data_IF_780111709515
#
_entry.id   IF_780111709515
#
_cell.length_a   1.000
_cell.length_b   1.000
_cell.length_c   1.000
_cell.angle_alpha   90.00
_cell.angle_beta   90.00
_cell.angle_gamma   90.00
#
_symmetry.space_group_name_H-M   'P 1'
#
loop_
_entity.id
_entity.type
_entity.pdbx_description
1 polymer ?
#
# COMPACT_ATOMS: atom_id res chain seq x y z
N UNK A 1 10.19 -9.03 17.71
CA UNK A 1 9.23 -7.45 17.72
C UNK A 1 8.00 -8.08 16.51
N UNK A 2 6.98 -8.09 17.17
CA UNK A 2 5.82 -8.72 16.30
C UNK A 2 4.72 -7.67 15.55
N UNK A 3 5.25 -7.30 14.43
CA UNK A 3 4.92 -5.88 14.14
C UNK A 3 4.37 -6.26 12.18
N UNK A 4 3.25 -6.43 12.50
CA UNK A 4 2.61 -6.80 11.25
C UNK A 4 2.49 -5.25 10.26
N UNK A 5 2.91 -5.82 9.06
CA UNK A 5 2.84 -4.57 7.54
C UNK A 5 2.03 -5.17 6.58
N UNK A 6 0.86 -4.88 6.47
CA UNK A 6 0.37 -5.72 4.90
C UNK A 6 0.39 -4.12 3.71
N UNK A 7 0.54 -3.18 4.52
CA UNK A 7 0.88 -1.50 3.63
C UNK A 7 1.61 -2.47 2.55
N UNK A 8 1.75 -1.80 1.41
CA UNK A 8 2.81 -1.97 0.15
C UNK A 8 3.68 -1.26 -0.54
N UNK A 9 3.55 0.23 0.68
CA UNK A 9 4.34 1.56 0.10
C UNK A 9 4.19 2.47 1.87
N UNK A 10 5.36 2.91 1.19
CA UNK A 10 6.18 4.13 2.41
C UNK A 10 5.50 5.97 1.33
N UNK A 11 5.38 6.63 2.05
CA UNK A 11 5.20 8.14 1.55
C UNK A 11 6.07 8.60 0.59
N UNK A 12 7.95 8.08 0.61
CA UNK A 12 8.79 8.45 -0.26
C UNK A 12 8.46 7.25 -1.65
N UNK A 13 8.15 5.75 -1.04
CA UNK A 13 8.55 4.71 -2.47
C UNK A 13 6.95 4.89 -2.93
N UNK A 14 5.48 5.75 -2.47
CA UNK A 14 4.39 5.37 -2.62
C UNK A 14 4.27 5.79 -4.59
N UNK A 15 4.82 6.66 -4.78
CA UNK A 15 4.63 7.64 -6.10
C UNK A 15 5.78 6.91 -7.11
N UNK A 16 7.24 6.26 -6.96
CA UNK A 16 7.65 5.52 -8.22
C UNK A 16 7.54 4.16 -8.46
N UNK A 17 7.26 3.54 -7.01
CA UNK A 17 6.70 2.34 -7.26
C UNK A 17 5.44 2.14 -7.94
N UNK A 18 4.76 3.10 -7.07
CA UNK A 18 2.82 2.86 -8.12
C UNK A 18 2.95 3.20 -9.73
N UNK A 19 3.53 4.14 -9.78
CA UNK A 19 3.52 4.65 -11.32
C UNK A 19 4.38 3.68 -12.14
N UNK A 20 5.10 2.88 -11.68
CA UNK A 20 5.93 1.41 -12.02
C UNK A 20 5.05 0.60 -12.69
N UNK A 21 4.53 -0.18 -11.36
CA UNK A 21 3.05 -1.16 -11.74
C UNK A 21 2.34 -0.61 -12.43
N UNK A 22 1.80 0.78 -12.53
CA UNK A 22 0.51 1.18 -13.57
C UNK A 22 1.57 1.21 -14.96
N UNK A 23 2.37 1.29 -15.18
CA UNK A 23 3.15 1.00 -16.45
C UNK A 23 3.42 -0.07 -16.77
N UNK A 24 3.60 -1.35 -16.31
CA UNK A 24 3.65 -2.77 -16.17
C UNK A 24 2.45 -2.95 -16.42
N UNK A 25 1.04 -2.46 -17.09
CA UNK A 25 -0.16 -2.61 -17.46
C UNK A 25 -0.14 -2.41 -18.97
N UNK A 26 -0.26 -3.48 -19.54
CA UNK A 26 -0.56 -3.47 -21.36
C UNK A 26 -1.41 -2.05 -21.43
N UNK A 27 -2.42 -1.69 -21.19
CA UNK A 27 -3.31 -0.63 -21.21
C UNK A 27 -2.37 0.57 -20.99
N UNK A 28 -1.91 0.55 -20.17
CA UNK A 28 -1.02 2.19 -19.94
C UNK A 28 0.01 1.95 -20.60
N UNK A 29 0.51 1.19 -20.71
CA UNK A 29 2.19 0.78 -21.55
C UNK A 29 1.58 1.29 -23.56
N UNK A 30 0.61 0.85 -23.50
CA UNK A 30 -0.21 0.94 -25.05
C UNK A 30 -0.28 2.40 -25.72
N UNK A 31 -1.33 3.18 -24.65
CA UNK A 31 -1.20 4.15 -24.78
C UNK A 31 -0.49 5.44 -24.05
N UNK A 32 0.80 4.94 -23.29
CA UNK A 32 1.84 5.78 -23.23
C UNK A 32 2.91 5.69 -24.76
N UNK A 33 2.79 4.99 -25.49
CA UNK A 33 3.71 4.38 -27.18
C UNK A 33 2.83 5.14 -28.08
N UNK A 34 1.34 5.06 -27.79
CA UNK A 34 0.73 5.87 -28.48
C UNK A 34 0.95 7.67 -28.52
N UNK A 35 1.15 7.65 -27.38
CA UNK A 35 1.27 9.48 -27.52
C UNK A 35 2.54 9.71 -27.67
N UNK A 36 3.87 8.54 -27.45
CA UNK A 36 5.19 8.66 -27.71
C UNK A 36 4.63 9.02 -29.38
N UNK A 37 4.48 8.31 -30.07
CA UNK A 37 4.04 8.29 -31.55
C UNK A 37 3.29 9.49 -32.21
N UNK A 38 2.25 9.83 -31.45
CA UNK A 38 1.61 11.18 -31.68
C UNK A 38 2.48 12.69 -31.10
N UNK A 39 3.32 12.02 -30.71
CA UNK A 39 4.09 14.09 -30.40
C UNK A 39 4.93 13.83 -31.92
N UNK A 40 5.31 12.98 -32.66
CA UNK A 40 6.12 13.02 -34.17
C UNK A 40 4.56 13.42 -35.18
N UNK A 41 4.92 14.50 -35.18
CA UNK A 41 4.05 15.32 -36.21
C UNK A 41 4.26 14.32 -37.70
N UNK A 42 4.85 13.81 -38.19
CA UNK A 42 5.57 13.22 -39.56
C UNK A 42 4.37 12.16 -39.52
N UNK A 43 4.01 11.49 -38.37
CA UNK A 43 3.42 10.49 -37.84
C UNK A 43 2.27 10.20 -37.63
N UNK A 44 1.42 12.03 -37.15
CA UNK A 44 0.60 11.63 -36.76
C UNK A 44 -0.76 13.00 -36.71
N UNK A 45 -1.44 13.10 -37.86
CA UNK A 45 -2.37 13.40 -37.97
C UNK A 45 -3.32 14.03 -36.91
N UNK A 46 -3.57 13.55 -35.46
CA UNK A 46 -4.25 13.70 -34.59
C UNK A 46 -3.42 14.39 -33.64
N UNK A 47 -4.54 15.42 -32.83
CA UNK A 47 -3.94 16.22 -31.89
C UNK A 47 -3.43 15.47 -30.72
N UNK A 48 -2.22 15.40 -29.88
CA UNK A 48 -1.61 14.49 -28.63
C UNK A 48 -2.66 14.14 -27.18
N UNK A 49 -3.55 15.63 -27.39
CA UNK A 49 -4.18 15.85 -25.81
C UNK A 49 -5.38 14.89 -26.17
N UNK A 50 -6.26 14.42 -27.62
CA UNK A 50 -7.38 13.34 -27.06
C UNK A 50 -6.71 12.44 -26.48
N UNK A 51 -5.60 11.46 -26.55
CA UNK A 51 -4.66 10.48 -25.55
C UNK A 51 -4.52 10.85 -24.51
N UNK A 52 -3.71 11.91 -24.33
CA UNK A 52 -3.01 12.05 -23.32
C UNK A 52 -4.16 12.20 -21.74
N UNK A 53 -5.13 13.26 -22.32
CA UNK A 53 -5.88 13.51 -21.24
C UNK A 53 -6.93 11.80 -20.45
N UNK A 54 -7.13 10.80 -21.57
CA UNK A 54 -7.56 9.78 -20.91
C UNK A 54 -6.65 8.90 -19.91
N UNK A 55 -5.15 9.42 -20.44
CA UNK A 55 -4.30 8.52 -19.74
C UNK A 55 -4.07 9.08 -18.48
N UNK A 56 -3.99 10.48 -18.46
CA UNK A 56 -3.59 10.89 -17.17
C UNK A 56 -4.89 10.67 -16.13
N UNK A 57 -6.01 10.75 -17.13
CA UNK A 57 -7.24 10.54 -15.73
C UNK A 57 -7.12 9.57 -15.22
N UNK A 58 -6.69 8.31 -15.79
CA UNK A 58 -6.93 7.05 -15.61
C UNK A 58 -5.65 6.43 -14.69
N UNK A 59 -4.29 7.23 -15.11
CA UNK A 59 -3.34 7.06 -13.99
C UNK A 59 -3.44 7.94 -12.50
N UNK A 60 -4.58 9.14 -12.59
CA UNK A 60 -4.94 9.79 -11.44
C UNK A 60 -5.91 8.72 -11.13
N UNK A 61 -6.59 8.66 -11.39
CA UNK A 61 -8.03 7.72 -10.89
C UNK A 61 -7.15 6.45 -9.94
N UNK A 62 -6.29 5.75 -10.61
CA UNK A 62 -5.45 4.56 -10.37
C UNK A 62 -4.82 5.19 -8.79
N UNK A 63 -3.95 6.17 -9.04
CA UNK A 63 -2.68 6.60 -8.34
C UNK A 63 -3.80 6.74 -6.50
N UNK A 64 -4.78 7.83 -6.96
CA UNK A 64 -5.83 7.86 -5.89
C UNK A 64 -6.27 7.03 -4.74
N UNK A 65 -6.94 5.78 -5.56
CA UNK A 65 -7.79 4.55 -5.31
C UNK A 65 -6.10 3.69 -4.73
N UNK A 66 -5.57 3.97 -5.06
CA UNK A 66 -4.34 2.59 -4.13
C UNK A 66 -3.69 3.48 -2.81
N UNK A 67 -3.52 5.17 -2.97
CA UNK A 67 -3.23 6.06 -2.14
C UNK A 67 -4.46 5.51 -0.80
N UNK A 68 -5.39 5.18 -1.06
CA UNK A 68 -6.36 5.34 -0.25
C UNK A 68 -6.69 4.15 0.40
N UNK A 69 -6.33 2.86 -0.40
CA UNK A 69 -6.06 1.54 -0.03
C UNK A 69 -5.30 1.11 0.67
N UNK A 70 -3.96 1.73 0.20
CA UNK A 70 -2.91 1.76 1.53
C UNK A 70 -3.39 2.19 2.47
N UNK A 71 -3.30 3.25 3.05
CA UNK A 71 -3.67 3.93 3.83
C UNK A 71 -4.74 3.23 5.04
N UNK A 72 -5.59 2.84 4.20
CA UNK A 72 -6.53 2.24 5.49
C UNK A 72 -5.45 0.79 6.20
N UNK A 73 -4.82 0.09 5.03
CA UNK A 73 -4.08 -0.87 5.46
C UNK A 73 -3.08 -0.52 6.60
N UNK A 74 -2.20 0.76 6.44
CA UNK A 74 -1.56 1.35 7.75
C UNK A 74 -2.24 1.35 8.84
N UNK A 75 -3.60 2.18 8.69
CA UNK A 75 -4.65 2.32 9.99
C UNK A 75 -5.05 1.15 10.29
N UNK A 76 -5.27 0.31 9.83
CA UNK A 76 -5.47 -1.53 10.00
C UNK A 76 -4.19 -2.21 11.00
N UNK A 77 -2.78 -1.97 10.14
CA UNK A 77 -1.81 -2.84 10.57
C UNK A 77 -1.18 -1.94 12.35
N UNK A 78 -1.82 -0.57 12.27
CA UNK A 78 -1.52 0.10 13.17
C UNK A 78 -2.54 -0.09 14.30
N UNK A 79 -3.31 -0.38 14.52
CA UNK A 79 -4.34 -1.28 15.59
C UNK A 79 -4.07 -2.35 15.66
N UNK A 80 -3.89 -2.99 14.51
CA UNK A 80 -3.16 -4.93 15.29
C UNK A 80 -2.15 -4.48 16.26
N UNK A 81 -0.87 -3.44 15.47
CA UNK A 81 0.19 -3.68 16.71
C UNK A 81 0.30 -2.81 17.60
N UNK A 82 -0.74 -2.06 17.91
CA UNK A 82 -1.09 -1.42 19.07
C UNK A 82 -1.96 -2.25 20.16
N UNK A 83 -2.80 -3.14 19.43
CA UNK A 83 -3.45 -4.13 20.43
C UNK A 83 -3.11 -3.79 21.82
N UNK A 84 -3.76 -4.26 22.58
CA UNK A 84 -3.08 -5.17 23.97
C UNK A 84 -2.90 -6.38 24.28
N UNK A 85 -1.82 -6.50 24.90
CA UNK A 85 -1.89 -8.26 24.91
C UNK A 85 -1.01 -8.51 26.59
N UNK A 86 -1.24 -9.37 27.59
CA UNK A 86 -1.08 -9.71 29.10
C UNK A 86 -0.21 -11.04 28.01
N UNK A 87 1.09 -10.16 28.79
CA UNK A 87 2.52 -11.13 28.65
C UNK A 87 2.86 -11.70 30.12
N UNK A 88 3.29 -12.71 30.15
CA UNK A 88 4.42 -12.81 31.60
C UNK A 88 5.95 -12.75 31.47
N UNK A 89 5.87 -11.35 32.34
CA UNK A 89 7.28 -10.90 32.16
C UNK A 89 7.89 -11.08 33.97
N UNK A 90 8.93 -12.01 34.01
CA UNK A 90 9.45 -11.98 35.10
C UNK A 90 8.69 -12.34 36.85
N UNK A 91 7.61 -13.44 36.14
CA UNK A 91 6.96 -13.74 37.34
C UNK A 91 5.46 -13.06 37.30
N UNK A 92 5.40 -11.67 36.98
CA UNK A 92 4.30 -10.97 36.54
C UNK A 92 3.66 -10.56 35.27
N UNK A 93 1.79 -11.08 35.50
CA UNK A 93 1.55 -10.48 34.01
C UNK A 93 1.43 -8.83 33.88
N UNK A 94 1.80 -8.43 32.90
CA UNK A 94 1.92 -7.28 32.22
C UNK A 94 0.93 -6.81 30.57
N UNK A 95 0.48 -6.11 31.12
CA UNK A 95 -0.23 -5.40 29.78
C UNK A 95 1.06 -4.69 28.71
N UNK A 96 0.94 -5.23 27.63
CA UNK A 96 2.05 -4.85 26.39
C UNK A 96 1.04 -4.79 25.21
N UNK A 97 1.65 -4.04 24.35
CA UNK A 97 1.25 -3.47 22.89
C UNK A 97 1.84 -4.85 22.27
N UNK A 98 1.14 -5.72 21.66
CA UNK A 98 1.24 -6.70 20.71
C UNK A 98 2.44 -6.72 19.64
N UNK A 99 3.07 -5.74 19.37
CA UNK A 99 4.24 -5.84 18.47
C UNK A 99 5.25 -5.38 19.56
N UNK A 100 5.02 -5.47 20.83
CA UNK A 100 6.31 -5.74 21.71
C UNK A 100 6.47 -7.21 22.03
N UNK A 101 5.53 -8.32 21.87
CA UNK A 101 5.64 -9.47 22.12
C UNK A 101 6.65 -10.05 21.62
N UNK A 102 8.03 -11.25 21.75
CA UNK A 102 8.71 -11.60 21.38
C UNK A 102 8.86 -13.48 21.19
N UNK A 103 9.46 -13.93 20.66
CA UNK A 103 9.07 -15.35 21.15
C UNK A 103 9.76 -15.97 21.53
N UNK A 104 8.88 -16.94 22.48
CA UNK A 104 9.49 -17.42 23.77
C UNK A 104 8.50 -16.55 24.90
N UNK A 105 8.07 -16.08 24.84
CA UNK A 105 7.14 -14.95 25.57
C UNK A 105 5.90 -16.44 26.15
N UNK A 106 5.60 -16.13 26.93
CA UNK A 106 3.77 -16.61 27.44
C UNK A 106 2.62 -15.50 27.71
N UNK A 107 1.44 -15.70 27.37
CA UNK A 107 0.75 -14.83 26.91
C UNK A 107 -0.33 -15.40 27.44
N UNK A 108 -1.29 -14.65 28.43
CA UNK A 108 -2.33 -14.96 29.00
C UNK A 108 -3.48 -14.02 27.88
N UNK A 109 -4.46 -15.56 27.36
CA UNK A 109 -5.65 -14.97 26.93
C UNK A 109 -6.79 -15.09 27.14
N UNK A 110 -6.93 -14.16 27.37
CA UNK A 110 -9.21 -14.37 28.08
C UNK A 110 -9.71 -14.75 27.14
N UNK A 111 -11.10 -15.45 27.34
CA UNK A 111 -12.40 -16.28 26.23
C UNK A 111 -12.71 -14.95 25.79
N UNK A 112 -12.98 -15.32 24.27
CA UNK A 112 -12.96 -14.38 22.98
C UNK A 112 -11.76 -13.50 22.75
N UNK A 113 -10.58 -13.68 23.38
CA UNK A 113 -9.37 -13.00 22.70
C UNK A 113 -9.03 -13.84 21.32
N UNK A 114 -8.88 -12.41 20.33
CA UNK A 114 -8.29 -12.81 19.01
C UNK A 114 -6.96 -12.57 18.98
N UNK A 115 -6.17 -14.16 18.31
CA UNK A 115 -4.86 -14.06 17.93
C UNK A 115 -4.58 -13.67 17.04
N UNK A 116 -3.66 -12.60 16.70
CA UNK A 116 -3.26 -11.59 15.25
C UNK A 116 -2.01 -12.58 14.80
#
# INVERSE_FOLDING_TARGET
NNHISTSKYNIITFLPKNLFEQFQRLANTYFLGLLVLQMLPVVSSLTPFTTFIPLLAVLLLSVFKDACDDYQRHRSDDQVNNRLSYVLRNGQIVEEKWHKVAVGDIILLKNNDYIA
#
